data_IF_505243986176
#
_entry.id   IF_505243986176
#
_cell.length_a   1.000
_cell.length_b   1.000
_cell.length_c   1.000
_cell.angle_alpha   90.00
_cell.angle_beta   90.00
_cell.angle_gamma   90.00
#
_symmetry.space_group_name_H-M   'P 1'
#
loop_
_entity.id
_entity.type
_entity.pdbx_description
1 polymer ?
#
# COMPACT_ATOMS: atom_id res chain seq x y z
N UNK A 1 -7.12 -4.64 -21.05
CA UNK A 1 -6.17 -3.87 -20.37
C UNK A 1 -4.63 -4.56 -19.54
N UNK A 2 -4.00 -3.91 -19.32
CA UNK A 2 -2.90 -4.70 -18.98
C UNK A 2 -2.45 -3.92 -17.44
N UNK A 3 -3.07 -4.03 -16.43
CA UNK A 3 -2.80 -3.70 -14.67
C UNK A 3 -1.81 -4.92 -14.21
N UNK A 4 -0.54 -4.97 -14.11
CA UNK A 4 0.22 -5.95 -12.69
C UNK A 4 -1.01 -6.22 -11.65
N UNK A 5 -1.58 -4.86 -10.98
CA UNK A 5 -1.74 -4.95 -10.09
C UNK A 5 -3.36 -5.94 -9.90
N UNK A 6 -3.82 -5.71 -10.78
CA UNK A 6 -5.05 -6.70 -10.85
C UNK A 6 -4.59 -7.92 -11.36
N UNK A 7 -3.78 -8.39 -12.06
CA UNK A 7 -3.21 -10.05 -11.98
C UNK A 7 -2.53 -10.55 -10.63
N UNK A 8 -2.22 -9.67 -9.53
CA UNK A 8 -1.69 -10.05 -8.46
C UNK A 8 -2.73 -10.11 -7.42
N UNK A 9 -3.93 -9.18 -7.73
CA UNK A 9 -5.45 -9.58 -7.25
C UNK A 9 -5.61 -10.32 -7.04
N UNK A 10 -5.84 -11.19 -8.47
CA UNK A 10 -6.63 -11.97 -9.21
C UNK A 10 -5.65 -13.18 -8.41
N UNK A 11 -4.50 -13.24 -8.79
CA UNK A 11 -3.57 -14.46 -8.47
C UNK A 11 -3.50 -14.38 -6.65
N UNK A 12 -3.72 -13.65 -5.73
CA UNK A 12 -4.01 -14.13 -4.63
C UNK A 12 -5.89 -14.23 -4.15
N UNK A 13 -6.18 -14.15 -4.75
CA UNK A 13 -8.24 -14.51 -4.90
C UNK A 13 -8.16 -15.85 -5.47
N UNK A 14 -7.46 -16.12 -6.37
CA UNK A 14 -7.80 -17.87 -6.60
C UNK A 14 -6.85 -18.65 -5.79
N UNK A 15 -5.28 -17.95 -4.78
CA UNK A 15 -5.04 -19.06 -3.79
C UNK A 15 -5.95 -18.46 -2.60
N UNK A 16 -6.60 -17.79 -2.42
CA UNK A 16 -7.86 -17.91 -1.13
C UNK A 16 -8.21 -18.98 -1.64
N UNK A 17 -9.21 -18.87 -2.81
CA UNK A 17 -10.30 -20.22 -3.21
C UNK A 17 -10.04 -21.20 -2.95
N UNK A 18 -8.90 -21.38 -3.85
CA UNK A 18 -8.35 -22.69 -3.58
C UNK A 18 -7.72 -23.36 -2.14
N UNK A 19 -7.84 -22.48 -1.29
CA UNK A 19 -7.21 -22.92 -0.02
C UNK A 19 -8.20 -22.83 1.02
N UNK A 20 -9.49 -22.01 1.02
CA UNK A 20 -11.18 -22.50 1.50
C UNK A 20 -11.90 -23.69 0.71
N UNK A 21 -11.14 -23.96 -0.22
CA UNK A 21 -11.52 -25.67 -1.14
C UNK A 21 -11.39 -26.73 -0.54
N UNK A 22 -9.98 -26.23 0.09
CA UNK A 22 -9.40 -27.50 0.85
C UNK A 22 -10.06 -27.89 2.30
N UNK A 23 -10.72 -27.21 2.71
CA UNK A 23 -11.34 -26.98 3.67
C UNK A 23 -13.05 -26.92 3.88
N UNK A 24 -13.29 -27.79 2.44
CA UNK A 24 -14.82 -27.27 2.46
C UNK A 24 -15.77 -26.13 1.99
N UNK A 25 -14.88 -24.98 2.39
CA UNK A 25 -15.61 -23.82 2.06
C UNK A 25 -15.49 -23.41 0.28
N UNK A 26 -15.95 -22.34 -0.03
CA UNK A 26 -15.58 -21.55 -1.45
C UNK A 26 -15.48 -19.94 -0.84
N UNK A 27 -15.42 -19.39 -2.11
CA UNK A 27 -15.20 -18.08 -2.63
C UNK A 27 -15.56 -17.79 -3.75
N UNK A 28 -17.22 -17.01 -3.31
CA UNK A 28 -17.72 -16.40 -4.47
C UNK A 28 -17.22 -15.07 -5.09
N UNK A 29 -17.16 -14.88 -6.80
CA UNK A 29 -16.22 -13.80 -6.89
C UNK A 29 -17.32 -13.00 -7.54
N UNK A 30 -17.15 -11.81 -7.04
CA UNK A 30 -17.42 -10.58 -8.04
C UNK A 30 -16.97 -9.75 -9.00
N UNK A 31 -17.29 -9.13 -10.14
CA UNK A 31 -17.00 -7.93 -10.54
C UNK A 31 -17.20 -7.41 -11.01
N UNK A 32 -17.50 -5.86 -10.73
CA UNK A 32 -18.19 -4.42 -11.29
C UNK A 32 -18.34 -3.55 -10.14
N UNK A 33 -19.20 -2.69 -10.11
CA UNK A 33 -19.48 -1.35 -9.14
C UNK A 33 -19.87 -2.06 -7.94
N UNK A 34 -19.26 -1.60 -7.07
CA UNK A 34 -19.52 -2.13 -5.82
C UNK A 34 -20.64 -2.04 -5.06
N UNK A 35 -21.77 -0.96 -5.88
CA UNK A 35 -23.22 -0.35 -5.27
C UNK A 35 -23.78 -1.00 -6.12
N UNK A 36 -23.51 -1.42 -7.46
CA UNK A 36 -24.41 -2.39 -7.60
C UNK A 36 -24.14 -4.22 -7.25
N UNK A 37 -23.20 -4.48 -6.90
CA UNK A 37 -23.01 -5.80 -5.67
C UNK A 37 -23.63 -5.96 -4.76
N UNK A 38 -23.13 -4.82 -4.37
CA UNK A 38 -23.80 -4.64 -3.15
C UNK A 38 -25.52 -4.79 -2.89
N UNK A 39 -26.40 -3.75 -4.13
CA UNK A 39 -27.79 -3.48 -3.77
C UNK A 39 -27.98 -4.96 -4.18
N UNK A 40 -27.22 -5.96 -5.36
CA UNK A 40 -27.58 -7.57 -5.67
C UNK A 40 -27.47 -8.11 -4.24
N UNK A 41 -26.76 -8.25 -4.00
CA UNK A 41 -26.34 -8.66 -2.25
C UNK A 41 -27.90 -8.94 -0.92
N UNK A 42 -27.98 -7.42 -1.23
CA UNK A 42 -29.37 -7.38 -0.09
C UNK A 42 -30.59 -7.77 -1.01
N UNK A 43 -30.74 -7.82 -1.77
CA UNK A 43 -31.85 -8.40 -2.32
C UNK A 43 -31.76 -9.72 -2.26
N UNK A 44 -30.86 -10.28 -2.15
CA UNK A 44 -30.56 -11.95 -1.72
C UNK A 44 -30.80 -12.01 -0.36
N UNK A 45 -31.40 -11.23 0.09
CA UNK A 45 -31.21 -11.31 1.69
C UNK A 45 -29.89 -11.23 2.82
N UNK A 46 -29.00 -11.09 2.28
CA UNK A 46 -27.46 -10.05 3.08
C UNK A 46 -27.94 -8.99 3.67
N UNK A 47 -27.47 -9.11 5.38
CA UNK A 47 -27.99 -7.97 5.86
C UNK A 47 -26.62 -6.99 6.45
N UNK A 48 -25.34 -7.04 6.35
CA UNK A 48 -24.20 -7.02 7.15
C UNK A 48 -23.34 -7.37 5.74
N UNK A 49 -22.06 -6.05 5.56
CA UNK A 49 -21.29 -6.54 5.36
C UNK A 49 -19.79 -5.99 5.53
N UNK A 50 -18.70 -6.99 6.27
CA UNK A 50 -17.51 -6.62 7.38
C UNK A 50 -16.74 -6.45 6.14
N UNK A 51 -15.96 -4.93 6.06
CA UNK A 51 -14.49 -5.25 5.33
C UNK A 51 -13.67 -4.39 6.21
N UNK A 52 -12.41 -4.11 5.48
CA UNK A 52 -11.18 -4.24 6.45
C UNK A 52 -11.33 -2.31 6.09
N UNK A 53 -11.60 -1.41 6.43
CA UNK A 53 -11.25 0.21 6.07
C UNK A 53 -10.00 0.75 5.41
N UNK A 54 -10.27 1.49 4.41
CA UNK A 54 -8.89 2.05 4.09
C UNK A 54 -9.17 3.87 4.30
N UNK A 55 -8.52 4.55 3.67
CA UNK A 55 -8.67 6.06 4.56
C UNK A 55 -8.15 6.99 3.19
N UNK A 56 -8.33 6.44 1.84
CA UNK A 56 -8.26 7.42 0.82
C UNK A 56 -9.58 7.78 0.71
N UNK A 57 -9.97 8.96 -0.32
CA UNK A 57 -11.07 9.41 -0.61
C UNK A 57 -11.93 8.21 -1.22
N UNK A 58 -11.17 7.69 -2.24
CA UNK A 58 -12.18 6.90 -3.05
C UNK A 58 -12.91 5.59 -2.30
N UNK A 59 -11.83 5.17 -1.54
CA UNK A 59 -12.52 3.87 -0.80
C UNK A 59 -13.35 4.13 0.86
N UNK A 60 -13.60 5.50 1.49
CA UNK A 60 -14.12 6.19 2.04
C UNK A 60 -15.68 6.57 1.39
N UNK A 61 -15.36 7.01 0.06
CA UNK A 61 -16.40 7.39 -0.82
C UNK A 61 -17.22 6.10 -1.02
N UNK A 62 -16.65 5.28 -1.34
CA UNK A 62 -17.49 3.76 -2.24
C UNK A 62 -17.85 3.13 -0.99
N UNK A 63 -17.14 2.94 0.53
CA UNK A 63 -17.78 2.50 1.93
C UNK A 63 -18.96 3.41 2.35
N UNK A 64 -19.27 4.24 2.31
CA UNK A 64 -20.03 5.54 2.62
C UNK A 64 -21.69 4.59 1.47
N UNK A 65 -21.17 5.04 0.85
CA UNK A 65 -21.98 4.63 -0.97
C UNK A 65 -22.63 2.98 -0.33
N UNK A 66 -21.71 2.08 0.09
CA UNK A 66 -22.50 0.61 0.34
C UNK A 66 -23.30 0.97 1.57
N UNK A 67 -22.55 1.78 2.80
CA UNK A 67 -23.07 2.02 4.30
C UNK A 67 -24.93 2.09 4.08
N UNK A 68 -24.83 2.69 2.76
CA UNK A 68 -26.67 3.13 2.24
C UNK A 68 -27.82 1.87 2.05
N UNK A 69 -26.77 1.07 1.72
CA UNK A 69 -27.31 -0.08 1.38
C UNK A 69 -27.75 -1.54 2.17
N UNK A 70 -26.78 -1.65 2.93
CA UNK A 70 -26.26 -3.05 4.00
C UNK A 70 -25.58 -1.98 5.21
N UNK A 71 -26.06 -2.62 6.19
CA UNK A 71 -25.12 -2.17 7.44
C UNK A 71 -23.66 -2.73 7.08
N UNK A 72 -22.92 -1.61 7.05
CA UNK A 72 -21.14 -2.31 7.38
C UNK A 72 -20.24 -2.06 8.00
N UNK A 73 -19.92 -2.98 8.59
CA UNK A 73 -19.07 -3.47 9.67
C UNK A 73 -17.78 -2.82 9.26
N UNK A 74 -16.87 -1.95 9.78
CA UNK A 74 -15.46 -1.49 9.51
C UNK A 74 -14.83 -2.69 10.52
N UNK A 75 -13.89 -2.98 9.87
CA UNK A 75 -12.06 -3.44 10.57
C UNK A 75 -11.20 -2.91 10.31
N UNK A 76 -10.81 -2.91 11.70
CA UNK A 76 -9.34 -1.97 11.65
C UNK A 76 -7.73 -2.98 11.81
N UNK A 77 -7.99 -3.44 10.86
CA UNK A 77 -6.66 -4.81 10.49
C UNK A 77 -5.92 -4.01 9.09
N UNK A 78 -6.02 -3.15 8.39
CA UNK A 78 -4.93 -2.71 7.86
C UNK A 78 -4.07 -1.93 8.18
N UNK A 79 -3.92 -1.62 9.09
CA UNK A 79 -3.02 -0.96 9.97
C UNK A 79 -2.87 -1.28 11.25
N UNK A 80 -1.67 -0.40 12.19
CA UNK A 80 -1.39 -1.27 13.43
C UNK A 80 -2.64 -0.90 14.12
N UNK A 81 -2.72 0.83 14.32
CA UNK A 81 -3.31 1.60 14.95
C UNK A 81 -4.78 2.21 14.20
N UNK A 82 -5.97 2.39 14.86
CA UNK A 82 -6.92 3.13 14.35
C UNK A 82 -6.55 4.13 14.23
N UNK A 83 -6.92 5.31 13.17
CA UNK A 83 -6.45 6.87 13.41
C UNK A 83 -6.77 7.70 14.82
N UNK A 84 -7.64 7.12 15.40
CA UNK A 84 -8.09 7.97 16.96
C UNK A 84 -7.51 7.45 18.18
N UNK A 85 -6.76 6.26 17.94
CA UNK A 85 -5.43 5.24 18.81
C UNK A 85 -4.70 6.45 19.32
N UNK A 86 -3.81 6.71 18.55
CA UNK A 86 -2.71 7.72 19.10
C UNK A 86 -2.88 9.32 18.46
N UNK A 87 -3.11 9.69 19.33
CA UNK A 87 -3.57 11.41 19.56
C UNK A 87 -2.89 12.36 20.72
N UNK A 88 -2.72 12.92 20.52
CA UNK A 88 -2.25 13.84 21.64
C UNK A 88 -2.73 14.14 22.75
N UNK A 89 -2.95 14.52 24.05
CA UNK A 89 -3.51 14.68 25.23
C UNK A 89 -4.59 15.49 24.99
N UNK A 90 -4.58 16.62 24.17
CA UNK A 90 -5.51 17.77 23.92
C UNK A 90 -6.69 16.62 23.00
N UNK A 91 -6.44 15.36 22.55
CA UNK A 91 -7.44 14.86 21.31
C UNK A 91 -6.93 15.29 20.02
N UNK A 92 -5.63 16.00 19.82
CA UNK A 92 -5.27 16.86 18.64
C UNK A 92 -3.81 15.69 17.70
N UNK A 93 -4.60 15.22 16.58
CA UNK A 93 -3.39 14.52 15.63
C UNK A 93 -1.97 15.59 15.59
N UNK A 94 -1.09 14.58 16.04
CA UNK A 94 0.59 14.56 15.83
C UNK A 94 0.63 14.77 14.34
N UNK A 95 1.61 15.62 14.18
CA UNK A 95 1.94 16.59 12.64
C UNK A 95 3.43 16.00 12.83
N UNK A 96 4.24 15.74 13.61
CA UNK A 96 5.68 15.23 13.62
C UNK A 96 5.57 13.65 13.86
N UNK A 97 6.37 13.12 13.17
CA UNK A 97 6.43 11.91 13.32
C UNK A 97 7.12 11.34 14.26
N UNK A 98 7.96 11.71 14.80
CA UNK A 98 8.89 11.22 16.52
C UNK A 98 8.17 11.31 17.72
N UNK A 99 7.36 12.51 17.83
CA UNK A 99 5.96 12.62 18.63
C UNK A 99 5.16 11.21 18.50
N UNK A 100 4.44 10.83 17.29
CA UNK A 100 4.10 10.06 17.37
C UNK A 100 4.38 8.66 17.55
N UNK A 101 5.52 8.42 16.73
CA UNK A 101 6.38 7.19 17.19
C UNK A 101 5.97 6.86 18.42
N UNK A 102 6.50 7.28 18.84
CA UNK A 102 7.04 7.54 20.85
C UNK A 102 5.79 7.04 21.96
N UNK A 103 4.43 7.65 21.14
CA UNK A 103 3.27 7.79 21.44
C UNK A 103 2.99 6.45 21.11
N UNK A 104 2.87 6.29 19.97
CA UNK A 104 2.58 4.61 18.99
C UNK A 104 3.05 3.48 19.96
N UNK A 105 4.26 3.62 19.96
CA UNK A 105 5.77 2.22 20.69
C UNK A 105 5.19 2.03 22.21
N UNK A 106 4.44 3.20 22.96
CA UNK A 106 4.09 3.07 24.71
C UNK A 106 2.36 2.29 24.43
N UNK A 107 1.92 2.49 23.45
CA UNK A 107 0.19 2.06 23.53
C UNK A 107 0.29 1.01 22.39
N UNK A 108 1.49 0.65 21.90
CA UNK A 108 1.55 -0.81 21.29
C UNK A 108 1.15 -2.09 22.64
N UNK A 109 0.61 -2.52 22.01
CA UNK A 109 -0.05 -4.04 23.24
C UNK A 109 -0.29 -5.14 22.83
N UNK A 110 -0.45 -6.20 23.40
CA UNK A 110 -0.82 -7.23 22.82
C UNK A 110 -2.31 -7.31 22.01
N UNK A 111 -2.83 -6.41 21.88
CA UNK A 111 -4.09 -6.14 21.21
C UNK A 111 -3.78 -6.27 19.72
N UNK A 112 -2.89 -4.94 19.46
CA UNK A 112 -2.33 -5.07 18.22
C UNK A 112 -2.34 -6.57 17.60
N UNK A 113 -1.64 -7.42 18.09
CA UNK A 113 -1.11 -8.65 17.96
C UNK A 113 -2.19 -9.67 17.69
N UNK A 114 -3.60 -9.75 18.34
CA UNK A 114 -4.07 -10.84 18.44
C UNK A 114 -4.22 -10.92 17.04
N UNK A 115 -4.75 -13.14 16.92
CA UNK A 115 -4.99 -13.78 16.22
C UNK A 115 -6.40 -14.16 16.27
N UNK A 116 -7.44 -14.35 15.14
CA UNK A 116 -8.47 -14.36 15.07
C UNK A 116 -8.40 -15.46 14.70
N UNK A 117 -9.62 -16.87 15.47
CA UNK A 117 -9.76 -17.99 14.40
C UNK A 117 -10.82 -17.95 13.61
N UNK A 118 -10.52 -18.59 12.75
CA UNK A 118 -11.74 -18.92 12.14
C UNK A 118 -12.85 -20.13 12.69
N UNK A 119 -14.10 -19.71 12.54
CA UNK A 119 -15.21 -20.54 12.81
C UNK A 119 -15.87 -20.88 11.99
N UNK A 120 -15.24 -22.63 11.46
CA UNK A 120 -15.32 -23.01 9.80
C UNK A 120 -17.15 -23.07 10.29
N UNK A 121 -17.71 -23.58 11.11
CA UNK A 121 -18.98 -24.03 11.83
C UNK A 121 -19.48 -22.67 11.24
N UNK A 122 -19.73 -21.63 11.48
CA UNK A 122 -20.29 -20.64 11.13
C UNK A 122 -20.75 -20.04 9.22
N UNK A 123 -19.33 -20.73 8.76
CA UNK A 123 -19.44 -20.13 6.99
C UNK A 123 -20.49 -21.15 6.60
N UNK A 124 -20.82 -20.78 5.35
CA UNK A 124 -21.93 -21.15 4.71
C UNK A 124 -20.68 -21.66 3.57
N UNK A 125 -21.14 -23.30 3.36
CA UNK A 125 -20.72 -24.08 2.42
C UNK A 125 -21.59 -24.06 1.56
N UNK A 126 -20.27 -24.02 0.33
CA UNK A 126 -21.43 -23.61 -0.88
C UNK A 126 -20.14 -24.34 -1.91
N UNK A 127 -20.35 -24.11 -3.90
CA UNK A 127 -19.53 -24.40 -4.43
C UNK A 127 -19.84 -23.09 -5.25
N UNK A 128 -19.15 -22.50 -5.96
CA UNK A 128 -19.16 -21.17 -7.18
C UNK A 128 -18.30 -21.48 -7.77
N UNK A 129 -18.71 -21.44 -9.23
CA UNK A 129 -17.84 -21.84 -10.34
C UNK A 129 -17.84 -20.38 -11.17
N UNK A 130 -16.59 -19.78 -11.67
CA UNK A 130 -16.63 -18.88 -12.65
C UNK A 130 -16.79 -17.48 -11.37
N UNK A 131 -16.93 -16.23 -12.42
CA UNK A 131 -17.18 -14.87 -11.96
C UNK A 131 -18.39 -14.16 -11.74
N UNK A 132 -19.04 -13.67 -10.90
CA UNK A 132 -20.28 -12.53 -11.45
C UNK A 132 -20.08 -11.44 -12.16
N UNK A 133 -20.26 -10.86 -13.07
CA UNK A 133 -19.43 -9.93 -13.76
C UNK A 133 -21.01 -8.87 -13.98
N UNK A 134 -20.82 -7.85 -13.51
CA UNK A 134 -21.47 -6.56 -13.69
C UNK A 134 -21.09 -5.64 -14.81
N UNK A 135 -21.77 -5.20 -15.66
CA UNK A 135 -22.00 -4.82 -16.47
C UNK A 135 -23.05 -3.73 -17.05
N UNK A 136 -22.93 -2.66 -16.79
CA UNK A 136 -24.26 -1.71 -16.85
C UNK A 136 -25.72 -2.30 -16.31
N UNK A 137 -25.21 -2.57 -14.79
CA UNK A 137 -27.07 -3.32 -14.59
C UNK A 137 -27.56 -4.82 -15.14
N UNK A 138 -26.39 -5.23 -15.81
CA UNK A 138 -26.61 -6.68 -16.24
C UNK A 138 -25.38 -7.71 -15.68
N UNK A 139 -26.28 -8.34 -15.03
CA UNK A 139 -25.31 -9.64 -14.20
C UNK A 139 -25.03 -11.04 -15.55
N UNK A 140 -24.05 -11.18 -15.33
CA UNK A 140 -23.73 -12.53 -16.57
C UNK A 140 -22.54 -13.44 -15.38
N UNK A 141 -22.74 -14.14 -15.69
CA UNK A 141 -21.51 -15.41 -15.58
C UNK A 141 -20.69 -15.68 -16.43
N UNK A 142 -19.31 -15.52 -16.20
CA UNK A 142 -17.94 -15.72 -16.69
C UNK A 142 -17.49 -16.43 -16.21
N UNK A 143 -16.07 -17.02 -16.97
CA UNK A 143 -15.23 -18.12 -16.83
C UNK A 143 -14.21 -17.45 -15.58
N UNK A 144 -13.51 -18.41 -14.76
CA UNK A 144 -12.95 -17.88 -13.91
C UNK A 144 -11.53 -17.34 -14.64
N UNK A 145 -11.28 -16.49 -15.29
CA UNK A 145 -9.99 -16.03 -16.07
C UNK A 145 -10.50 -14.48 -15.62
N UNK A 146 -9.29 -14.23 -15.64
CA UNK A 146 -8.53 -12.64 -15.82
C UNK A 146 -9.00 -11.89 -17.09
N UNK A 147 -8.68 -12.69 -17.85
CA UNK A 147 -9.73 -12.13 -19.44
C UNK A 147 -11.32 -11.97 -19.50
N UNK A 148 -11.65 -12.76 -18.83
CA UNK A 148 -13.36 -12.43 -18.89
C UNK A 148 -13.81 -11.19 -18.14
N UNK A 149 -12.55 -10.95 -17.40
CA UNK A 149 -13.09 -9.59 -16.78
C UNK A 149 -11.87 -8.04 -17.73
N UNK A 150 -11.57 -8.04 -18.50
CA UNK A 150 -11.19 -7.80 -19.55
C UNK A 150 -9.54 -7.20 -19.18
N UNK A 151 -9.07 -8.16 -18.52
CA UNK A 151 -7.36 -7.95 -18.18
C UNK A 151 -7.05 -8.74 -18.70
N UNK A 152 -6.15 -8.86 -19.60
CA UNK A 152 -4.79 -9.20 -19.59
C UNK A 152 -3.66 -9.49 -18.20
N UNK A 153 -3.49 -11.66 -18.39
CA UNK A 153 -2.15 -11.59 -17.00
C UNK A 153 -0.96 -11.02 -17.68
N UNK A 154 -0.81 -10.19 -16.48
CA UNK A 154 0.90 -9.57 -16.66
C UNK A 154 1.09 -9.74 -15.57
N UNK A 155 1.69 -10.94 -14.80
CA UNK A 155 2.38 -11.03 -13.53
C UNK A 155 3.86 -10.76 -13.46
N UNK A 156 4.39 -10.24 -12.14
CA UNK A 156 5.64 -10.45 -12.45
C UNK A 156 5.98 -12.44 -11.82
N UNK A 157 6.84 -12.62 -11.71
CA UNK A 157 7.30 -13.53 -11.15
C UNK A 157 6.80 -13.37 -9.22
N UNK A 158 6.14 -14.31 -8.58
CA UNK A 158 5.55 -14.13 -7.21
C UNK A 158 6.13 -14.72 -6.36
N UNK A 159 6.78 -14.00 -5.29
CA UNK A 159 7.70 -14.83 -4.16
C UNK A 159 6.60 -15.04 -3.21
N UNK A 160 6.43 -16.08 -2.71
CA UNK A 160 5.93 -16.29 -1.62
C UNK A 160 5.90 -15.55 -0.04
N UNK A 161 4.43 -15.24 0.48
CA UNK A 161 4.89 -14.75 1.86
C UNK A 161 5.51 -15.39 2.81
N UNK A 162 5.98 -16.31 2.93
CA UNK A 162 6.60 -17.58 3.97
C UNK A 162 8.23 -17.26 3.48
N UNK A 163 8.71 -16.97 2.06
CA UNK A 163 9.78 -17.20 1.33
C UNK A 163 10.35 -15.89 1.72
N UNK A 164 9.63 -14.36 1.45
CA UNK A 164 9.52 -13.01 1.96
C UNK A 164 10.09 -12.90 3.64
N UNK A 165 9.49 -13.77 4.61
CA UNK A 165 9.92 -13.64 5.42
C UNK A 165 10.73 -13.99 6.27
N UNK A 166 11.42 -15.43 5.60
CA UNK A 166 12.26 -16.36 6.16
C UNK A 166 13.83 -15.45 5.88
N UNK A 167 13.95 -15.13 4.41
CA UNK A 167 14.62 -14.07 3.86
C UNK A 167 14.71 -13.09 4.62
N UNK A 168 13.16 -12.20 5.06
CA UNK A 168 13.75 -10.91 6.00
C UNK A 168 14.08 -11.36 7.35
N UNK A 169 14.14 -12.87 8.29
CA UNK A 169 14.31 -13.11 9.26
C UNK A 169 15.95 -13.20 9.24
N UNK A 170 16.60 -13.49 8.18
CA UNK A 170 18.53 -13.45 8.27
C UNK A 170 18.71 -12.03 8.06
N UNK A 171 17.64 -11.31 7.17
CA UNK A 171 18.39 -9.88 7.24
C UNK A 171 18.11 -8.75 8.16
N UNK A 172 17.51 -8.96 8.89
CA UNK A 172 16.72 -8.05 10.10
C UNK A 172 17.67 -7.42 11.20
N UNK A 173 18.91 -8.17 11.58
CA UNK A 173 20.02 -8.05 12.36
C UNK A 173 20.77 -6.88 11.63
N UNK A 174 20.77 -6.58 10.09
CA UNK A 174 21.84 -6.43 9.25
C UNK A 174 21.14 -5.15 8.83
N UNK A 175 19.41 -4.72 8.73
CA UNK A 175 18.87 -4.14 8.68
C UNK A 175 18.57 -2.64 8.37
N UNK A 176 18.68 -2.15 10.12
CA UNK A 176 19.14 -0.79 9.86
C UNK A 176 20.49 -0.22 9.13
N UNK A 177 21.69 -1.21 9.03
CA UNK A 177 22.51 -0.66 8.17
C UNK A 177 22.79 -0.85 6.86
N UNK A 178 22.12 -1.74 6.17
CA UNK A 178 21.98 -2.46 5.36
C UNK A 178 20.57 -1.45 3.91
N UNK A 179 19.85 -1.79 4.71
CA UNK A 179 18.13 -1.40 3.78
C UNK A 179 18.51 -0.20 2.70
N UNK A 180 19.65 1.07 3.27
CA UNK A 180 19.70 2.01 2.27
C UNK A 180 20.43 1.86 0.56
N UNK A 181 20.88 0.39 0.65
CA UNK A 181 21.96 0.29 0.00
C UNK A 181 21.71 -0.58 -1.22
N UNK A 182 21.47 0.08 -2.47
CA UNK A 182 20.96 -0.80 -3.49
C UNK A 182 21.64 -2.12 -4.29
N UNK A 183 22.76 -2.27 -3.77
CA UNK A 183 23.22 -3.26 -4.46
C UNK A 183 23.60 -4.67 -3.32
N UNK A 184 22.41 -4.37 -2.10
CA UNK A 184 22.08 -5.56 -1.01
C UNK A 184 20.59 -5.71 -1.16
N UNK A 185 20.38 -7.21 -1.49
CA UNK A 185 18.86 -7.75 -1.39
C UNK A 185 18.24 -7.76 0.03
N UNK A 186 18.48 -6.84 0.52
CA UNK A 186 17.91 -6.59 2.08
C UNK A 186 16.35 -6.45 2.78
N UNK A 187 15.94 -5.77 1.69
CA UNK A 187 14.34 -5.13 2.08
C UNK A 187 13.64 -6.15 1.86
N UNK A 188 12.14 -5.86 2.62
CA UNK A 188 11.31 -7.23 2.87
C UNK A 188 10.60 -7.74 1.54
N UNK A 189 10.05 -6.47 0.46
CA UNK A 189 9.19 -6.97 -0.58
C UNK A 189 7.86 -7.12 -0.16
N UNK A 190 7.53 -6.90 0.86
CA UNK A 190 6.04 -7.03 1.94
C UNK A 190 4.67 -6.16 1.90
N UNK A 191 5.38 -5.23 1.24
CA UNK A 191 4.76 -3.54 1.05
C UNK A 191 3.45 -3.73 -0.12
N UNK A 192 3.84 -4.87 -1.16
CA UNK A 192 2.74 -5.45 -1.88
C UNK A 192 1.38 -6.50 -1.34
N UNK A 193 2.33 -7.37 -0.28
CA UNK A 193 1.34 -8.32 0.55
C UNK A 193 0.42 -7.70 1.49
N UNK A 194 0.86 -6.51 2.17
CA UNK A 194 0.71 -5.69 3.41
C UNK A 194 -0.41 -4.91 2.67
N UNK A 195 -0.49 -4.43 1.52
CA UNK A 195 -0.99 -3.41 0.83
C UNK A 195 -2.52 -4.17 0.31
N UNK A 196 -2.68 -5.59 -0.04
CA UNK A 196 -3.36 -6.69 -0.70
C UNK A 196 -4.28 -7.25 0.73
N UNK A 197 -3.24 -7.09 1.62
CA UNK A 197 -3.43 -8.14 2.47
C UNK A 197 -3.47 -9.66 2.62
N UNK A 198 -2.84 -9.88 1.36
CA UNK A 198 -1.89 -11.37 1.84
C UNK A 198 -1.10 -11.74 2.55
N UNK A 199 -0.15 -11.00 3.28
CA UNK A 199 0.05 -10.86 4.99
C UNK A 199 -0.73 -9.72 5.45
N UNK A 200 -1.13 -10.44 6.50
CA UNK A 200 -1.61 -9.56 7.70
C UNK A 200 -0.78 -8.72 8.46
N UNK A 201 -0.13 -7.68 8.83
CA UNK A 201 -0.03 -6.55 9.80
C UNK A 201 -0.13 -7.41 11.15
N UNK A 202 -1.46 -7.57 11.46
CA UNK A 202 -0.81 -8.15 12.55
C UNK A 202 -0.03 -9.64 13.01
N UNK A 203 0.35 -10.53 12.27
CA UNK A 203 0.96 -11.66 11.86
C UNK A 203 2.54 -11.10 11.74
N UNK A 204 2.88 -10.05 10.76
CA UNK A 204 4.26 -9.68 10.90
C UNK A 204 4.61 -9.20 11.94
N UNK A 205 3.92 -8.58 12.88
CA UNK A 205 4.11 -7.81 14.17
C UNK A 205 4.27 -9.25 15.09
N UNK A 206 3.53 -9.98 15.36
CA UNK A 206 3.71 -11.49 16.11
C UNK A 206 5.14 -11.94 15.56
N UNK A 207 5.41 -12.03 14.01
CA UNK A 207 6.88 -12.29 14.14
C UNK A 207 7.68 -11.71 14.16
N UNK A 208 7.50 -10.31 14.25
CA UNK A 208 8.68 -9.45 14.90
C UNK A 208 9.25 -9.67 16.31
N UNK A 209 7.68 -9.90 17.11
CA UNK A 209 8.01 -10.12 18.25
C UNK A 209 8.81 -11.57 18.62
N UNK A 210 8.10 -12.28 18.02
CA UNK A 210 9.21 -13.54 18.13
C UNK A 210 11.09 -13.45 17.91
N UNK A 211 11.27 -12.61 16.95
CA UNK A 211 12.42 -12.42 16.49
C UNK A 211 12.83 -11.73 17.63
N UNK A 212 12.55 -10.68 18.46
CA UNK A 212 13.47 -10.17 19.33
C UNK A 212 13.39 -10.91 20.71
N UNK A 213 12.35 -11.90 21.13
CA UNK A 213 13.09 -12.85 21.95
C UNK A 213 14.04 -13.78 21.63
N UNK A 214 14.01 -13.91 20.27
CA UNK A 214 15.87 -14.70 20.00
C UNK A 214 17.12 -13.91 20.25
N UNK A 215 16.98 -12.59 20.07
CA UNK A 215 17.97 -11.19 20.64
C UNK A 215 17.80 -10.84 19.52
N UNK A 216 16.67 -10.70 18.36
CA UNK A 216 17.26 -9.59 17.00
C UNK A 216 16.51 -8.58 17.15
N UNK A 217 17.46 -7.38 17.09
CA UNK A 217 16.92 -6.05 16.76
C UNK A 217 15.87 -6.40 15.88
N UNK A 218 14.53 -5.99 16.20
CA UNK A 218 13.42 -6.14 15.04
C UNK A 218 12.84 -3.80 15.50
N UNK A 219 13.34 -3.08 15.74
CA UNK A 219 13.32 -2.02 16.05
C UNK A 219 13.10 -1.16 14.95
N UNK A 220 14.58 -1.41 14.26
CA UNK A 220 14.28 -0.29 13.28
C UNK A 220 13.19 -1.15 11.72
N UNK A 221 12.45 -1.97 11.76
CA UNK A 221 12.12 -2.24 10.84
C UNK A 221 10.42 -2.26 11.58
N UNK A 222 10.29 -2.25 12.99
CA UNK A 222 8.70 -1.91 13.45
C UNK A 222 8.98 -0.50 13.04
N UNK A 223 10.06 0.54 13.14
CA UNK A 223 9.85 1.77 12.62
C UNK A 223 9.01 2.28 11.45
N UNK A 224 9.49 0.89 10.35
CA UNK A 224 8.85 1.28 9.04
C UNK A 224 7.40 1.04 9.11
N UNK A 225 6.75 -0.06 9.85
CA UNK A 225 5.67 -0.04 10.17
C UNK A 225 4.74 0.89 10.37
N UNK A 226 5.41 1.32 11.53
CA UNK A 226 4.47 2.72 12.15
C UNK A 226 4.72 4.07 11.35
N UNK A 227 5.47 4.24 9.95
CA UNK A 227 5.85 5.27 9.42
C UNK A 227 4.45 4.71 8.52
N UNK A 228 4.16 3.27 8.30
CA UNK A 228 3.38 3.27 6.90
C UNK A 228 1.79 3.78 8.02
N UNK A 229 1.86 3.50 9.02
CA UNK A 229 0.29 3.85 10.00
C UNK A 229 0.48 5.70 10.10
N UNK A 230 1.53 5.96 10.63
CA UNK A 230 1.73 7.65 10.28
C UNK A 230 1.13 8.61 8.90
N UNK A 231 1.30 8.05 7.80
CA UNK A 231 1.11 8.16 6.80
C UNK A 231 -0.58 7.92 7.00
N UNK A 232 -0.76 6.79 6.91
CA UNK A 232 -2.22 6.93 6.84
C UNK A 232 -3.17 7.71 7.89
N UNK A 233 -2.65 7.72 8.87
CA UNK A 233 -3.27 8.29 9.87
C UNK A 233 -3.90 9.67 9.34
N UNK A 234 -1.96 10.65 8.88
CA UNK A 234 -1.83 11.84 8.15
C UNK A 234 -3.12 12.13 6.79
N UNK A 235 -3.71 11.03 6.71
CA UNK A 235 -4.37 11.25 5.43
C UNK A 235 -5.86 11.23 5.29
N UNK A 236 -5.63 10.62 6.93
CA UNK A 236 -7.18 10.37 7.58
C UNK A 236 -7.67 11.54 8.17
N UNK A 237 -6.94 12.39 8.97
CA UNK A 237 -7.18 13.36 9.33
C UNK A 237 -7.09 14.84 8.65
N UNK A 238 -6.52 14.90 7.69
CA UNK A 238 -6.32 15.45 6.15
C UNK A 238 -6.62 15.31 4.98
N UNK A 239 -7.44 14.94 5.02
CA UNK A 239 -7.66 14.31 3.18
C UNK A 239 -7.23 15.16 2.09
N UNK A 240 -7.33 16.77 2.24
CA UNK A 240 -6.58 17.86 1.86
C UNK A 240 -5.47 17.57 1.29
N UNK A 241 -4.69 16.76 2.19
CA UNK A 241 -3.11 16.39 1.62
C UNK A 241 -2.88 15.61 0.55
N UNK A 242 -3.90 14.94 -0.19
CA UNK A 242 -4.33 14.36 -1.12
C UNK A 242 -4.19 14.66 -2.86
N UNK A 243 -4.18 16.06 -2.41
CA UNK A 243 -4.56 17.18 -3.77
C UNK A 243 -3.89 18.80 -2.99
N UNK A 244 -3.73 18.84 -2.32
CA UNK A 244 -2.72 20.35 -1.53
C UNK A 244 -1.52 20.48 -0.82
N UNK A 245 -0.77 21.35 -1.39
CA UNK A 245 0.57 21.77 -0.11
C UNK A 245 0.14 21.93 0.81
N UNK A 246 0.22 21.17 2.19
CA UNK A 246 0.31 22.09 3.55
C UNK A 246 0.86 22.64 3.82
N UNK A 247 2.16 22.64 3.31
CA UNK A 247 3.44 23.62 3.81
C UNK A 247 3.90 24.83 2.75
N UNK A 248 4.01 24.78 1.79
CA UNK A 248 4.40 25.74 0.94
C UNK A 248 3.42 26.05 -0.14
N UNK A 249 3.73 26.75 -1.02
CA UNK A 249 2.79 26.83 -2.62
C UNK A 249 3.77 26.96 -3.66
N UNK A 250 4.97 25.78 -3.53
CA UNK A 250 5.44 25.15 -4.72
C UNK A 250 4.39 24.45 -5.42
N UNK A 251 4.11 25.36 -6.77
CA UNK A 251 3.34 24.39 -7.40
C UNK A 251 3.85 23.76 -8.82
N UNK A 252 5.24 24.11 -9.06
CA UNK A 252 6.13 23.45 -9.55
C UNK A 252 6.09 24.26 -11.02
N UNK A 253 6.45 23.67 -11.68
CA UNK A 253 6.91 24.27 -13.02
C UNK A 253 6.12 23.17 -14.16
N UNK A 254 4.66 23.51 -14.93
CA UNK A 254 4.33 22.72 -15.91
C UNK A 254 5.04 22.50 -17.15
N UNK A 255 5.74 21.44 -17.37
CA UNK A 255 7.18 21.26 -18.53
C UNK A 255 6.68 20.16 -19.06
N UNK A 256 5.77 19.59 -20.08
CA UNK A 256 5.04 18.16 -20.48
C UNK A 256 6.57 17.33 -21.08
N UNK A 257 7.60 18.55 -21.66
CA UNK A 257 9.01 17.56 -22.40
C UNK A 257 10.02 17.18 -21.33
N UNK A 258 10.10 18.25 -20.10
CA UNK A 258 10.65 17.15 -18.90
C UNK A 258 10.20 16.42 -18.38
N UNK A 259 8.69 15.85 -18.26
CA UNK A 259 7.72 14.97 -17.61
C UNK A 259 8.21 13.82 -18.44
N UNK A 260 7.93 14.14 -19.93
CA UNK A 260 7.97 13.12 -21.11
C UNK A 260 9.21 12.08 -20.94
N UNK A 261 10.52 12.99 -20.69
CA UNK A 261 11.71 12.50 -20.67
C UNK A 261 12.23 11.82 -19.44
N UNK A 262 11.59 12.59 -18.18
CA UNK A 262 11.81 11.75 -17.09
C UNK A 262 10.88 10.11 -16.98
N UNK A 263 9.50 10.36 -17.61
CA UNK A 263 8.24 8.89 -17.43
C UNK A 263 9.32 8.00 -18.67
N UNK A 264 10.11 8.64 -19.74
CA UNK A 264 11.18 7.42 -20.52
C UNK A 264 11.94 7.38 -19.92
N UNK A 265 12.37 7.38 -19.03
CA UNK A 265 14.00 6.81 -18.32
C UNK A 265 15.02 7.76 -19.11
N UNK A 266 15.13 9.01 -19.32
CA UNK A 266 15.90 9.25 -20.79
C UNK A 266 16.40 10.70 -19.91
N UNK A 267 16.35 10.88 -18.71
CA UNK A 267 17.14 12.12 -18.50
C UNK A 267 18.45 12.26 -18.43
N UNK A 268 19.14 11.86 -18.62
CA UNK A 268 20.26 11.63 -18.75
C UNK A 268 21.25 11.42 -17.20
N UNK A 269 20.12 11.06 -15.83
CA UNK A 269 21.04 10.54 -14.89
C UNK A 269 20.90 9.19 -14.50
N UNK A 270 21.73 8.68 -14.65
CA UNK A 270 22.04 6.75 -14.64
C UNK A 270 20.92 6.55 -13.73
N UNK A 271 21.52 6.57 -12.05
CA UNK A 271 20.25 6.57 -11.04
C UNK A 271 18.76 6.49 -11.21
N UNK A 272 18.63 7.75 -11.69
CA UNK A 272 17.09 7.98 -11.78
C UNK A 272 16.53 7.29 -13.23
N UNK A 273 17.20 7.19 -14.48
CA UNK A 273 16.69 6.61 -15.50
C UNK A 273 16.46 4.91 -14.79
N UNK A 274 17.63 4.61 -14.08
CA UNK A 274 17.56 2.99 -13.58
C UNK A 274 16.32 3.12 -12.81
N UNK A 275 16.29 3.38 -11.70
CA UNK A 275 14.54 3.34 -11.20
C UNK A 275 13.30 3.30 -11.60
N UNK A 276 13.39 4.10 -13.26
CA UNK A 276 12.18 4.46 -13.60
C UNK A 276 12.34 3.10 -14.52
N UNK A 277 12.87 2.50 -15.30
CA UNK A 277 13.25 1.74 -16.00
C UNK A 277 13.04 0.17 -14.85
N UNK A 278 13.35 0.21 -13.87
CA UNK A 278 13.16 -0.91 -12.93
C UNK A 278 11.30 -0.85 -12.36
N UNK A 279 10.80 0.73 -12.17
CA UNK A 279 9.67 0.79 -11.89
C UNK A 279 8.58 0.20 -13.11
N UNK A 280 9.30 0.76 -14.52
CA UNK A 280 8.08 0.44 -15.57
C UNK A 280 8.45 -0.91 -16.00
N UNK A 281 9.34 -1.76 -15.31
CA UNK A 281 9.75 -3.25 -15.86
C UNK A 281 9.01 -4.01 -14.83
N UNK A 282 8.97 -4.11 -13.93
CA UNK A 282 8.55 -4.79 -12.29
C UNK A 282 7.77 -4.08 -11.74
N UNK A 283 7.64 -2.81 -11.51
CA UNK A 283 6.44 -2.17 -10.94
C UNK A 283 6.68 -2.12 -9.50
N UNK A 284 7.82 -1.97 -9.00
CA UNK A 284 9.01 -2.13 -8.05
C UNK A 284 10.00 -0.95 -7.97
N UNK A 285 9.84 -0.86 -6.89
CA UNK A 285 11.40 0.40 -6.77
C UNK A 285 11.55 0.41 -5.54
N UNK A 286 13.08 0.31 -5.48
CA UNK A 286 13.64 0.29 -3.81
C UNK A 286 13.48 1.81 -3.13
N UNK A 287 13.07 1.92 -2.21
CA UNK A 287 12.74 3.23 -1.32
C UNK A 287 14.02 4.47 -1.62
N UNK A 288 14.96 4.03 -1.45
CA UNK A 288 15.92 5.17 -1.56
C UNK A 288 15.72 5.67 -3.03
N UNK A 289 15.79 5.13 -3.95
CA UNK A 289 15.49 5.34 -5.44
C UNK A 289 13.74 6.22 -5.54
N UNK A 290 13.10 5.58 -4.95
CA UNK A 290 11.91 6.28 -5.33
C UNK A 290 11.87 7.98 -4.31
N UNK A 291 12.82 8.23 -3.18
CA UNK A 291 13.20 9.29 -2.69
C UNK A 291 14.05 9.82 -3.61
N UNK A 292 15.08 9.83 -3.86
CA UNK A 292 16.03 10.31 -4.94
C UNK A 292 15.13 10.61 -6.69
N UNK A 293 14.61 9.73 -6.99
CA UNK A 293 13.69 10.41 -8.15
C UNK A 293 12.81 11.31 -8.29
N UNK A 294 11.81 11.59 -6.43
CA UNK A 294 10.92 12.00 -6.26
C UNK A 294 11.90 13.38 -5.93
N UNK A 295 12.92 13.75 -5.19
CA UNK A 295 13.49 15.06 -4.72
C UNK A 295 13.88 15.57 -6.23
N UNK A 296 14.72 14.30 -7.63
CA UNK A 296 15.08 15.37 -8.87
C UNK A 296 13.81 15.46 -9.24
N UNK A 297 12.61 14.82 -9.47
CA UNK A 297 11.69 15.18 -10.17
C UNK A 297 11.19 16.70 -9.62
N UNK A 298 11.18 17.28 -8.25
CA UNK A 298 10.32 17.96 -8.00
C UNK A 298 11.61 19.20 -7.69
N UNK A 299 12.99 19.09 -7.81
CA UNK A 299 14.07 19.92 -6.87
C UNK A 299 14.81 20.67 -8.11
N UNK A 300 15.23 19.27 -9.04
CA UNK A 300 15.77 19.40 -10.47
C UNK A 300 15.01 19.92 -11.64
N UNK A 301 14.16 19.09 -11.69
CA UNK A 301 13.19 19.44 -12.95
C UNK A 301 12.25 20.77 -12.30
N UNK A 302 11.78 21.08 -11.30
CA UNK A 302 11.02 22.20 -10.79
C UNK A 302 9.42 21.37 -11.16
N UNK A 303 8.95 20.27 -11.84
CA UNK A 303 7.76 19.50 -12.13
C UNK A 303 7.00 19.72 -10.91
N UNK A 304 5.89 19.64 -10.74
CA UNK A 304 4.78 19.89 -9.98
C UNK A 304 4.72 18.23 -9.16
N UNK A 305 4.88 18.08 -7.98
CA UNK A 305 5.04 16.72 -7.27
C UNK A 305 3.60 15.51 -7.73
N UNK A 306 2.39 16.72 -8.24
CA UNK A 306 1.26 15.60 -8.48
C UNK A 306 1.39 14.79 -9.67
N UNK A 307 2.21 15.29 -10.79
CA UNK A 307 2.54 14.68 -11.88
C UNK A 307 3.33 13.39 -11.65
N UNK A 308 4.53 13.42 -10.82
CA UNK A 308 5.02 12.57 -10.45
C UNK A 308 4.61 11.19 -9.27
N UNK A 309 3.33 12.02 -8.57
CA UNK A 309 3.15 11.00 -7.68
C UNK A 309 1.65 10.13 -8.67
N UNK A 310 1.49 10.73 -9.56
CA UNK A 310 0.28 9.74 -10.56
C UNK A 310 1.05 9.10 -11.29
N UNK A 311 2.23 9.49 -11.82
CA UNK A 311 3.05 8.25 -12.79
C UNK A 311 3.45 7.02 -11.78
N UNK A 312 3.65 7.54 -10.83
CA UNK A 312 3.71 6.39 -9.89
C UNK A 312 3.27 5.39 -9.47
N UNK A 313 1.57 6.25 -9.10
CA UNK A 313 0.14 5.53 -8.72
C UNK A 313 0.11 4.64 -10.12
N UNK A 314 0.86 5.04 -10.96
CA UNK A 314 -0.03 4.31 -12.49
C UNK A 314 0.68 2.34 -12.44
N UNK A 315 2.19 2.80 -12.23
CA UNK A 315 2.84 1.82 -12.53
C UNK A 315 3.03 0.80 -11.29
N UNK A 316 3.21 1.69 -9.79
CA UNK A 316 3.68 0.88 -8.53
C UNK A 316 2.41 -0.29 -8.29
N UNK A 317 3.51 -1.60 -8.20
CA UNK A 317 2.47 -2.94 -7.78
C UNK A 317 1.47 -2.39 -6.21
N UNK A 318 3.02 -2.01 -5.62
CA UNK A 318 2.45 -1.93 -3.97
C UNK A 318 1.65 -0.28 -3.60
N UNK A 319 1.00 0.06 -4.37
CA UNK A 319 0.56 1.36 -4.65
C UNK A 319 -0.15 1.69 -3.30
N UNK A 320 0.01 2.34 -2.28
CA UNK A 320 -1.00 2.95 -1.42
C UNK A 320 -0.86 4.84 -0.97
N UNK A 321 -1.79 4.67 -1.43
CA UNK A 321 -2.16 6.39 -1.80
C UNK A 321 -1.49 7.31 -0.28
N UNK A 322 -2.26 6.51 0.93
CA UNK A 322 -1.23 7.40 1.22
C UNK A 322 0.37 7.45 1.17
N UNK A 323 1.01 6.18 1.99
CA UNK A 323 2.24 6.23 1.70
C UNK A 323 2.84 6.83 0.42
N UNK A 324 2.28 7.00 -1.11
CA UNK A 324 2.45 7.87 -2.18
C UNK A 324 2.60 8.77 -1.85
N UNK A 325 1.53 10.03 -1.99
CA UNK A 325 1.27 10.84 -2.01
C UNK A 325 2.06 12.05 -0.44
N UNK A 326 2.19 11.05 0.31
CA UNK A 326 2.97 11.49 1.61
C UNK A 326 4.04 11.79 1.61
N UNK A 327 4.99 10.75 0.61
CA UNK A 327 5.94 10.78 0.46
C UNK A 327 6.86 11.88 -0.73
N UNK A 328 5.51 11.91 -1.68
CA UNK A 328 5.91 12.54 -2.92
C UNK A 328 6.47 14.49 -1.92
N UNK A 329 5.19 14.75 -1.27
CA UNK A 329 5.35 15.64 -0.74
C UNK A 329 6.15 16.22 0.78
N UNK A 330 6.33 15.05 0.94
CA UNK A 330 7.84 15.09 1.68
C UNK A 330 9.21 15.45 1.19
N UNK A 331 9.57 14.79 -0.47
CA UNK A 331 10.29 15.07 -0.96
C UNK A 331 10.34 16.47 -1.54
N UNK A 332 9.06 16.85 -2.05
CA UNK A 332 9.08 17.95 -3.01
C UNK A 332 9.33 19.14 -1.58
N UNK A 333 8.70 19.21 -0.07
CA UNK A 333 9.14 19.98 0.81
C UNK A 333 7.54 20.42 1.34
N UNK A 334 6.56 19.63 0.74
CA UNK A 334 4.90 20.72 0.61
C UNK A 334 4.24 20.01 1.56
N UNK A 335 4.51 18.88 2.11
CA UNK A 335 4.00 18.31 3.28
C UNK A 335 4.00 18.64 4.54
N UNK A 336 3.31 17.76 5.45
CA UNK A 336 3.14 17.64 6.93
C UNK A 336 4.26 16.96 7.41
N UNK A 337 5.51 17.49 8.14
CA UNK A 337 6.69 16.87 8.41
C UNK A 337 7.60 16.70 7.79
N UNK A 338 8.00 17.18 6.64
CA UNK A 338 7.95 17.21 5.33
C UNK A 338 9.88 17.55 5.56
N UNK A 339 11.12 16.82 4.85
CA UNK A 339 12.21 17.95 4.17
C UNK A 339 12.24 19.14 4.12
N UNK A 340 13.44 19.83 4.54
CA UNK A 340 13.50 21.47 4.29
C UNK A 340 13.56 21.45 2.87
N UNK A 341 12.86 22.16 2.61
CA UNK A 341 12.92 22.75 0.96
C UNK A 341 14.19 22.98 0.20
N UNK A 342 14.75 23.34 0.82
CA UNK A 342 16.92 23.56 0.28
C UNK A 342 17.38 22.10 0.16
N UNK A 343 16.97 20.92 1.04
CA UNK A 343 17.51 19.62 0.58
C UNK A 343 17.38 18.84 -0.47
N UNK A 344 18.49 19.24 -1.21
CA UNK A 344 18.48 18.45 -2.25
C UNK A 344 19.26 17.14 -2.61
N UNK A 345 18.45 16.06 -2.69
CA UNK A 345 19.22 14.97 -2.97
C UNK A 345 19.99 14.66 -4.48
N UNK A 346 21.31 15.21 -4.74
CA UNK A 346 22.01 15.30 -5.60
C UNK A 346 22.13 13.67 -6.06
N UNK A 347 21.52 13.27 -6.80
CA UNK A 347 21.75 11.82 -7.73
C UNK A 347 22.93 11.35 -7.53
N UNK A 348 23.71 11.79 -8.29
CA UNK A 348 25.42 11.56 -8.29
C UNK A 348 25.98 11.27 -6.74
N UNK A 349 25.95 11.95 -5.69
CA UNK A 349 26.12 11.96 -4.42
C UNK A 349 25.27 10.67 -3.90
N UNK A 350 24.07 10.27 -4.30
CA UNK A 350 23.89 9.25 -3.66
C UNK A 350 24.13 8.20 -3.99
N UNK A 351 24.00 7.72 -5.60
CA UNK A 351 24.85 6.84 -6.24
C UNK A 351 26.20 6.39 -5.75
N UNK A 352 27.23 7.28 -5.56
CA UNK A 352 28.61 7.00 -5.07
C UNK A 352 28.15 6.37 -3.65
N UNK A 353 27.02 6.65 -2.65
CA UNK A 353 27.26 6.44 -1.45
C UNK A 353 26.28 5.24 -1.03
N UNK A 354 25.60 4.74 -2.15
CA UNK A 354 24.23 4.01 -1.95
C UNK A 354 24.18 2.80 -3.09
N UNK A 355 25.21 2.83 -4.50
CA UNK A 355 25.02 2.07 -5.48
C UNK A 355 26.54 1.30 -5.29
#
# INVERSE_FOLDING_TARGET
EDDRRVSFIFNRVMKLKNELQTKGLDLKIYFGDPVEIFTLLEANGFDEVAASGDYDKYARERDIRVSHILHFRYLHDTYIFKPEEVLKDDGTPYLVFTPFYNKAKTHFSKVHMHAYSIVEQTLFKSSYEGITKFDHGEEKQVPLEIESIGFRKNLPEIIEVEEKLEALKDNLSNYAKRRDYLDKDVTSHLSIDLRFGALSVRSLLRFLVEQKKNSIDTEPFFRQLIFRDFYAYLLFHFPNLAWENHKYRFNGIEDEEKFSTFCEARTGVPIVDAGVRELLQTGDMHNRVRMICASFFTKDLLLPWQWGEKFFAKHLLDYDAASNILSWQWSAGTGIDPQPYFRIFNPYLQSKKFD
#
